data_IF_849311834492
#
_entry.id   IF_849311834492
#
_cell.length_a   1.000
_cell.length_b   1.000
_cell.length_c   1.000
_cell.angle_alpha   90.00
_cell.angle_beta   90.00
_cell.angle_gamma   90.00
#
_symmetry.space_group_name_H-M   'P 1'
#
loop_
_entity.id
_entity.type
_entity.pdbx_description
1 polymer ?
#
# COMPACT_ATOMS: atom_id res chain seq x y z
N UNK A 1 -8.53 7.20 18.00
CA UNK A 1 -7.04 6.52 18.29
C UNK A 1 -6.63 6.39 16.99
N UNK A 2 -5.94 7.75 16.30
CA UNK A 2 -5.47 8.01 14.88
C UNK A 2 -4.23 7.04 15.23
N UNK A 3 -4.21 6.09 14.40
CA UNK A 3 -2.85 4.72 14.03
C UNK A 3 -2.41 5.76 12.65
N UNK A 4 -1.60 6.62 12.92
CA UNK A 4 -1.08 7.54 11.64
C UNK A 4 -0.12 6.69 11.16
N UNK A 5 -0.01 6.04 11.32
CA UNK A 5 1.47 5.78 10.18
C UNK A 5 1.99 3.78 10.77
N UNK A 6 2.59 3.41 9.98
CA UNK A 6 2.95 1.85 10.25
C UNK A 6 4.67 1.73 10.10
N UNK A 7 4.86 1.07 10.71
CA UNK A 7 6.82 0.65 10.37
C UNK A 7 6.83 -0.36 9.72
N UNK A 8 8.15 0.30 8.85
CA UNK A 8 7.90 -1.30 7.82
C UNK A 8 8.43 -2.43 8.16
N UNK A 9 7.82 -3.62 7.47
CA UNK A 9 8.40 -4.79 8.07
C UNK A 9 9.58 -4.77 8.34
N UNK A 10 10.82 -4.55 7.22
CA UNK A 10 12.17 -4.83 7.36
C UNK A 10 12.78 -4.42 8.35
N UNK A 11 12.37 -2.96 8.21
CA UNK A 11 13.35 -1.85 9.38
C UNK A 11 12.14 -1.42 10.25
N UNK A 12 12.59 -1.04 11.64
CA UNK A 12 11.46 -0.61 12.32
C UNK A 12 11.66 1.07 12.46
N UNK A 13 11.89 1.27 11.58
CA UNK A 13 11.54 2.34 10.34
C UNK A 13 10.57 2.92 9.88
N UNK A 14 9.49 3.97 11.25
CA UNK A 14 8.54 4.70 10.18
C UNK A 14 8.32 5.01 8.93
N UNK A 15 7.00 4.49 8.47
CA UNK A 15 6.55 4.78 6.84
C UNK A 15 6.26 6.45 7.40
N UNK A 16 6.32 7.90 7.02
CA UNK A 16 5.33 9.11 7.51
C UNK A 16 4.54 8.83 6.10
N UNK A 17 3.19 9.30 6.89
CA UNK A 17 1.94 9.77 5.72
C UNK A 17 1.80 11.47 5.92
N UNK A 18 2.89 12.11 5.88
CA UNK A 18 2.77 13.47 5.48
C UNK A 18 2.34 13.53 4.11
N UNK A 19 0.93 14.97 3.95
CA UNK A 19 0.31 15.30 2.78
C UNK A 19 1.77 15.81 1.97
N UNK A 20 2.76 16.12 1.80
CA UNK A 20 3.73 17.14 0.82
C UNK A 20 4.37 15.84 0.11
N UNK A 21 4.70 14.59 1.08
CA UNK A 21 6.10 13.69 0.65
C UNK A 21 4.92 12.35 0.74
N UNK A 22 3.93 11.74 -0.69
CA UNK A 22 4.02 10.50 -0.87
C UNK A 22 4.67 9.45 -0.54
N UNK A 23 4.24 8.57 0.47
CA UNK A 23 5.14 7.55 0.48
C UNK A 23 5.20 6.36 0.01
N UNK A 24 5.93 5.65 -1.16
CA UNK A 24 5.69 4.39 -2.26
C UNK A 24 6.05 3.14 -1.34
N UNK A 25 4.99 2.11 -0.80
CA UNK A 25 4.99 0.96 -0.14
C UNK A 25 4.41 -0.24 -0.92
N UNK A 26 5.16 -1.06 -0.75
CA UNK A 26 4.55 -2.36 -1.37
C UNK A 26 3.66 -3.18 -0.24
N UNK A 27 2.34 -3.82 -0.42
CA UNK A 27 1.93 -3.95 0.67
C UNK A 27 2.32 -5.71 -0.16
N UNK A 28 2.82 -6.85 0.91
CA UNK A 28 2.82 -8.32 0.80
C UNK A 28 1.83 -8.68 1.27
N UNK A 29 0.92 -9.75 0.27
CA UNK A 29 -0.65 -10.54 0.82
C UNK A 29 -0.26 -11.60 0.82
N UNK A 30 -1.03 -12.23 1.71
CA UNK A 30 -1.07 -13.50 2.40
C UNK A 30 -1.43 -14.44 1.42
N UNK A 31 -1.99 -13.85 -0.11
CA UNK A 31 -2.51 -14.96 -1.27
C UNK A 31 -0.43 -14.88 -1.90
N UNK A 32 0.51 -14.53 -1.58
CA UNK A 32 1.51 -14.30 -2.00
C UNK A 32 1.50 -13.24 -3.23
N UNK A 33 0.40 -12.18 -3.32
CA UNK A 33 0.54 -11.01 -4.60
C UNK A 33 1.51 -10.00 -3.59
N UNK A 34 2.14 -8.96 -4.19
CA UNK A 34 2.62 -7.97 -4.14
C UNK A 34 1.61 -6.88 -4.57
N UNK A 35 1.55 -5.79 -3.85
CA UNK A 35 0.55 -4.48 -3.93
C UNK A 35 1.56 -3.33 -3.44
N UNK A 36 2.11 -2.44 -5.21
CA UNK A 36 2.68 -1.36 -4.95
C UNK A 36 1.78 -0.18 -5.13
N UNK A 37 1.68 1.13 -4.03
CA UNK A 37 1.06 1.94 -4.03
C UNK A 37 1.40 3.22 -3.03
N UNK A 38 1.18 4.38 -3.58
CA UNK A 38 1.14 6.05 -2.47
C UNK A 38 0.12 5.58 -1.09
N UNK A 39 1.29 5.52 -0.02
CA UNK A 39 0.44 5.49 1.06
C UNK A 39 -0.18 6.96 1.37
N UNK A 40 -1.71 6.51 1.40
CA UNK A 40 -2.73 7.55 1.78
C UNK A 40 -3.56 7.74 2.99
N UNK A 41 -3.68 8.60 3.85
CA UNK A 41 -4.35 8.32 5.17
C UNK A 41 -4.94 7.26 5.54
N UNK A 42 -3.88 6.72 6.11
CA UNK A 42 -3.88 5.96 7.50
C UNK A 42 -3.85 4.30 6.65
N UNK A 43 -4.77 4.29 5.68
CA UNK A 43 -5.34 3.15 5.87
C UNK A 43 -6.08 2.75 4.00
N UNK A 44 -5.28 3.82 3.02
CA UNK A 44 -5.62 3.66 1.73
C UNK A 44 -3.92 3.82 1.33
N UNK A 45 -3.77 3.20 -0.18
CA UNK A 45 -3.44 2.74 -0.77
C UNK A 45 -4.11 3.71 -2.46
N UNK A 46 -2.87 4.82 -2.50
CA UNK A 46 -3.39 5.58 -3.91
C UNK A 46 -2.61 5.34 -4.84
N UNK A 47 -3.26 4.71 -5.99
CA UNK A 47 -2.50 4.40 -7.46
C UNK A 47 -1.81 3.11 -7.62
N UNK A 48 -2.65 1.92 -6.97
CA UNK A 48 -2.37 0.45 -6.41
C UNK A 48 -1.73 -0.37 -7.66
N UNK A 49 -1.27 -0.31 -7.79
CA UNK A 49 -0.74 -1.94 -8.88
C UNK A 49 -0.33 -3.02 -8.54
N UNK A 50 -0.62 -4.58 -8.77
CA UNK A 50 0.10 -5.25 -9.05
C UNK A 50 1.63 -5.45 -9.31
N UNK A 51 2.70 -6.06 -8.82
CA UNK A 51 4.01 -5.86 -9.01
C UNK A 51 4.52 -7.31 -8.87
N UNK A 52 5.82 -7.17 -9.62
CA UNK A 52 6.60 -8.85 -9.80
C UNK A 52 7.03 -8.78 -8.54
N UNK A 53 8.25 -9.82 -8.91
CA UNK A 53 9.33 -9.73 -7.78
C UNK A 53 10.51 -8.56 -7.69
N UNK A 54 10.34 -8.30 -9.09
CA UNK A 54 11.29 -7.21 -9.18
C UNK A 54 11.33 -5.66 -8.96
N UNK A 55 9.45 -5.50 -8.62
CA UNK A 55 8.38 -4.26 -8.07
C UNK A 55 8.11 -4.02 -10.09
N UNK A 56 8.29 -4.08 -10.51
CA UNK A 56 7.40 -4.27 -11.93
C UNK A 56 6.16 -4.58 -12.17
N UNK A 57 5.34 -3.34 -12.88
CA UNK A 57 3.93 -3.73 -12.43
C UNK A 57 3.55 -4.75 -13.56
N UNK A 58 2.32 -5.86 -13.18
CA UNK A 58 2.26 -6.53 -13.92
C UNK A 58 1.17 -6.07 -15.06
N UNK A 59 1.02 -6.77 -16.07
CA UNK A 59 0.49 -6.07 -17.43
C UNK A 59 -1.40 -6.30 -17.03
N UNK A 60 -1.72 -5.40 -17.83
CA UNK A 60 -3.13 -4.96 -17.37
C UNK A 60 -4.33 -5.70 -17.12
N UNK A 61 -4.06 -7.07 -17.73
CA UNK A 61 -5.19 -8.13 -17.42
C UNK A 61 -4.98 -8.57 -16.24
N UNK A 62 -4.21 -9.08 -15.62
CA UNK A 62 -3.53 -8.88 -13.85
C UNK A 62 -3.31 -8.12 -13.59
N UNK A 63 -3.16 -6.30 -13.45
CA UNK A 63 -3.54 -5.70 -12.75
C UNK A 63 -4.99 -5.10 -12.37
N UNK A 64 -4.74 -4.15 -11.16
CA UNK A 64 -6.12 -2.80 -10.75
C UNK A 64 -6.28 -1.98 -11.83
N UNK A 65 -7.10 -1.75 -12.36
CA UNK A 65 -7.43 -0.39 -13.40
C UNK A 65 -6.72 0.93 -12.71
N UNK A 66 -6.19 1.59 -14.04
CA UNK A 66 -5.40 2.52 -13.96
C UNK A 66 -5.63 3.65 -12.84
N UNK A 67 -4.80 4.10 -12.24
CA UNK A 67 -5.55 5.42 -10.98
C UNK A 67 -5.81 5.01 -9.59
N UNK A 68 -6.44 3.49 -9.75
CA UNK A 68 -7.34 3.08 -8.59
C UNK A 68 -6.80 3.31 -7.34
N UNK A 69 -7.65 3.53 -5.70
CA UNK A 69 -7.56 3.77 -4.77
C UNK A 69 -7.91 2.62 -3.95
N UNK A 70 -7.01 1.65 -3.21
CA UNK A 70 -7.67 0.70 -2.73
C UNK A 70 -7.42 0.70 -1.11
N UNK A 71 -8.30 0.34 -0.22
CA UNK A 71 -8.46 -0.14 1.53
C UNK A 71 -7.36 -1.10 1.78
N UNK A 72 -6.23 -0.51 1.81
CA UNK A 72 -5.20 -2.15 2.73
C UNK A 72 -5.83 -3.46 3.01
N UNK A 73 -7.02 -2.54 4.32
CA UNK A 73 -7.94 -3.75 5.04
C UNK A 73 -8.79 -4.82 3.91
N UNK A 74 -9.12 -3.97 2.87
CA UNK A 74 -9.89 -5.00 1.78
C UNK A 74 -9.05 -5.80 1.03
N UNK A 75 -7.78 -5.35 0.36
CA UNK A 75 -6.74 -5.74 -0.11
C UNK A 75 -6.41 -6.63 0.84
N UNK A 76 -6.10 -6.95 1.85
CA UNK A 76 -5.84 -8.23 3.00
C UNK A 76 -7.46 -9.05 3.13
N UNK A 77 -8.45 -8.74 3.45
CA UNK A 77 -9.24 -9.53 3.53
C UNK A 77 -9.58 -10.05 2.31
N UNK A 78 -9.45 -9.22 1.10
CA UNK A 78 -9.42 -10.65 -0.37
C UNK A 78 -8.49 -11.69 -0.30
N UNK A 79 -7.13 -11.24 -0.46
CA UNK A 79 -6.36 -11.87 -0.41
C UNK A 79 -6.26 -13.15 0.79
N UNK A 80 -6.70 -13.63 1.84
CA UNK A 80 -6.95 -14.87 2.58
C UNK A 80 -7.79 -15.46 2.14
N UNK A 81 -7.60 -16.82 2.77
CA UNK A 81 -8.14 -18.08 1.80
C UNK A 81 -9.22 -19.02 3.52
N UNK A 82 -10.61 -18.79 3.15
CA UNK A 82 -11.14 -18.25 2.40
C UNK A 82 -10.87 -16.48 2.54
N UNK A 83 -11.36 -16.03 1.81
CA UNK A 83 -11.24 -14.68 1.78
C UNK A 83 -12.68 -14.05 2.76
N UNK A 84 -12.22 -12.68 3.44
CA UNK A 84 -12.90 -12.36 4.93
C UNK A 84 -14.25 -11.24 4.12
N UNK A 85 -15.16 -11.86 4.65
CA UNK A 85 -16.25 -11.17 4.74
C UNK A 85 -16.66 -10.28 4.94
N UNK A 86 -17.22 -8.79 4.56
CA UNK A 86 -17.59 -7.68 5.34
C UNK A 86 -18.73 -8.19 5.74
N UNK A 87 -19.14 -6.97 7.30
CA UNK A 87 -20.56 -7.06 7.65
C UNK A 87 -21.50 -6.39 6.49
N UNK A 88 -22.71 -5.95 6.96
CA UNK A 88 -23.60 -5.63 5.64
C UNK A 88 -23.29 -3.99 5.76
N UNK A 89 -22.68 -3.67 6.57
CA UNK A 89 -22.63 -2.45 6.75
C UNK A 89 -21.34 -1.69 6.06
N UNK A 90 -20.74 -2.80 5.58
CA UNK A 90 -19.16 -2.95 4.82
C UNK A 90 -18.04 -2.93 5.48
N UNK A 91 -18.53 -3.09 6.99
CA UNK A 91 -17.33 -3.24 7.69
C UNK A 91 -16.87 -4.60 8.63
N UNK A 92 -15.54 -4.99 8.90
CA UNK A 92 -14.99 -6.05 9.50
C UNK A 92 -15.84 -6.59 10.84
N UNK A 93 -15.31 -7.84 11.00
CA UNK A 93 -15.61 -8.10 12.20
C UNK A 93 -14.52 -7.78 12.84
N UNK A 94 -13.97 -6.96 14.77
CA UNK A 94 -13.37 -6.80 15.56
C UNK A 94 -12.09 -8.10 15.32
N UNK A 95 -12.24 -9.14 15.12
CA UNK A 95 -11.44 -10.52 15.09
C UNK A 95 -11.42 -10.66 13.63
N UNK A 96 -11.65 -10.00 12.20
CA UNK A 96 -11.11 -10.08 11.06
C UNK A 96 -10.17 -8.92 10.76
N UNK A 97 -10.32 -8.08 11.53
CA UNK A 97 -9.52 -7.09 11.77
C UNK A 97 -8.45 -7.26 11.96
N UNK A 98 -8.29 -7.69 13.72
CA UNK A 98 -7.06 -8.02 14.38
C UNK A 98 -6.13 -9.08 13.64
N UNK A 99 -6.98 -9.37 12.73
CA UNK A 99 -6.51 -11.06 11.75
C UNK A 99 -5.67 -10.67 10.58
N UNK A 100 -6.29 -9.06 10.09
CA UNK A 100 -5.66 -8.42 9.02
C UNK A 100 -4.00 -7.53 10.02
N UNK A 101 -4.21 -7.24 11.09
CA UNK A 101 -3.02 -6.52 11.83
C UNK A 101 -2.52 -7.24 12.04
N UNK A 102 -2.30 -8.12 12.37
CA UNK A 102 -1.41 -9.13 12.52
C UNK A 102 -0.66 -10.06 11.11
N UNK A 103 -1.37 -9.39 10.21
CA UNK A 103 -0.79 -10.05 8.90
C UNK A 103 0.07 -9.23 8.02
N UNK A 104 0.00 -8.02 8.55
CA UNK A 104 -0.25 -6.76 7.58
C UNK A 104 1.51 -6.75 7.76
N UNK A 105 1.97 -6.56 6.48
CA UNK A 105 2.96 -6.40 5.65
C UNK A 105 3.46 -5.40 4.67
N UNK A 106 3.83 -4.25 5.23
CA UNK A 106 4.47 -3.16 4.22
C UNK A 106 5.79 -2.91 4.34
N UNK A 107 6.28 -2.77 2.97
CA UNK A 107 7.43 -2.42 2.92
C UNK A 107 7.83 -1.27 2.02
N UNK A 108 8.71 -0.47 2.41
CA UNK A 108 8.71 1.01 1.65
C UNK A 108 9.77 0.68 0.05
N UNK A 109 9.24 1.33 -1.15
CA UNK A 109 10.07 0.27 -2.18
C UNK A 109 11.19 0.56 -2.40
N UNK A 110 12.16 1.08 -1.58
CA UNK A 110 13.36 1.43 -1.75
C UNK A 110 14.18 0.74 -0.56
N UNK A 111 13.27 -0.48 0.69
CA UNK A 111 14.04 -1.19 0.67
C UNK A 111 13.57 -2.53 1.06
N UNK A 112 12.90 -2.84 -0.62
CA UNK A 112 11.95 -4.26 -1.35
C UNK A 112 13.30 -4.89 -1.85
N UNK A 113 13.28 -5.75 -1.47
CA UNK A 113 14.43 -7.19 -2.31
C UNK A 113 13.59 -8.36 -2.92
N UNK A 114 14.40 -8.58 -4.30
CA UNK A 114 13.22 -9.74 -5.03
C UNK A 114 12.94 -10.89 -4.40
N UNK A 115 14.14 -11.51 -2.76
CA UNK A 115 13.66 -12.60 -2.25
C UNK A 115 12.58 -12.10 -1.14
N UNK A 116 12.25 -11.19 -0.93
CA UNK A 116 11.38 -10.65 0.27
C UNK A 116 9.76 -11.46 -0.27
N UNK A 117 9.54 -12.16 0.95
CA UNK A 117 8.54 -12.77 0.42
C UNK A 117 7.29 -12.36 1.86
N UNK A 118 5.67 -12.81 1.45
CA UNK A 118 4.87 -12.82 2.68
C UNK A 118 5.66 -13.49 4.24
N UNK A 119 5.67 -14.72 3.36
CA UNK A 119 6.01 -15.77 4.55
C UNK A 119 7.42 -15.16 5.42
N UNK A 120 8.31 -14.76 4.79
CA UNK A 120 9.93 -14.22 5.67
C UNK A 120 10.31 -12.83 6.06
N UNK A 121 8.85 -12.21 5.82
CA UNK A 121 8.81 -10.57 6.66
C UNK A 121 8.17 -11.00 7.30
N UNK A 122 8.47 -9.86 8.66
CA UNK A 122 8.13 -9.58 10.18
C UNK A 122 6.51 -9.27 9.89
N UNK A 123 5.72 -8.87 10.98
CA UNK A 123 4.65 -8.09 10.65
C UNK A 123 4.87 -6.87 10.72
N UNK A 124 4.20 -5.48 10.17
CA UNK A 124 4.24 -4.44 9.86
C UNK A 124 3.24 -3.86 11.38
N UNK A 125 4.14 -3.23 12.62
CA UNK A 125 3.58 -2.52 13.90
C UNK A 125 3.34 -1.25 13.25
N UNK A 126 2.31 -0.67 14.44
CA UNK A 126 1.89 0.51 14.39
C UNK A 126 3.12 1.30 15.37
N UNK A 127 3.54 2.17 14.24
CA UNK A 127 4.07 3.36 14.80
C UNK A 127 3.79 4.19 16.25
N UNK A 128 4.57 3.77 17.12
CA UNK A 128 4.36 4.51 18.35
C UNK A 128 4.69 6.00 18.57
N UNK A 129 5.94 6.34 17.48
CA UNK A 129 6.17 7.91 16.89
C UNK A 129 5.37 9.11 16.22
N UNK A 130 4.15 7.87 15.21
CA UNK A 130 3.36 8.29 14.89
C UNK A 130 2.30 10.15 15.29
N UNK A 131 2.38 9.61 16.51
CA UNK A 131 1.62 10.82 17.65
C UNK A 131 2.60 12.27 17.00
N UNK A 132 2.94 12.51 16.57
CA UNK A 132 3.49 13.94 16.06
C UNK A 132 3.08 14.58 14.89
N UNK A 133 2.31 13.80 14.11
CA UNK A 133 0.99 14.11 13.10
C UNK A 133 0.04 14.96 13.30
N UNK A 134 -0.21 16.20 13.69
CA UNK A 134 -1.11 17.00 13.85
C UNK A 134 -2.28 16.25 13.72
N UNK A 135 -3.02 16.09 13.93
CA UNK A 135 -4.67 16.02 13.47
C UNK A 135 -5.07 17.48 13.16
N UNK A 136 -5.28 17.84 11.82
CA UNK A 136 -6.06 18.67 11.32
C UNK A 136 -7.35 18.85 10.97
N UNK A 137 -8.25 19.34 11.16
CA UNK A 137 -9.50 19.19 11.15
C UNK A 137 -10.15 19.08 9.92
N UNK A 138 -9.13 19.20 9.18
CA UNK A 138 -9.72 19.23 7.24
C UNK A 138 -9.37 18.03 6.16
N UNK A 139 -9.54 16.73 7.37
CA UNK A 139 -9.07 15.09 6.50
C UNK A 139 -9.76 15.00 5.23
N UNK A 140 -11.21 15.67 4.82
CA UNK A 140 -12.25 15.05 3.86
C UNK A 140 -11.88 15.01 2.76
N UNK A 141 -10.85 15.66 2.26
CA UNK A 141 -10.86 15.91 0.79
C UNK A 141 -8.95 15.79 0.23
N UNK A 142 -8.41 14.43 0.16
CA UNK A 142 -7.38 14.34 -0.82
C UNK A 142 -7.96 14.22 -2.29
N UNK A 143 -7.83 14.80 -2.81
CA UNK A 143 -8.58 14.79 -4.11
C UNK A 143 -7.61 13.93 -5.20
N UNK A 144 -8.35 12.94 -5.78
CA UNK A 144 -8.61 12.16 -6.79
C UNK A 144 -7.12 12.85 -8.11
N UNK A 145 -6.82 14.34 -8.27
CA UNK A 145 -6.13 15.40 -8.44
C UNK A 145 -4.66 14.78 -8.45
N UNK A 146 -4.46 14.66 -7.26
CA UNK A 146 -3.18 14.34 -6.88
C UNK A 146 -2.46 13.05 -7.34
N UNK A 147 -3.62 12.36 -7.11
CA UNK A 147 -3.12 10.73 -7.80
C UNK A 147 -2.77 11.29 -9.23
N UNK A 148 -3.92 11.73 -9.87
CA UNK A 148 -3.34 11.89 -11.57
C UNK A 148 -2.12 12.58 -12.10
N UNK A 149 -1.86 13.57 -11.27
CA UNK A 149 -0.69 14.71 -11.39
C UNK A 149 0.66 13.68 -11.25
N UNK A 150 0.99 12.79 -10.19
CA UNK A 150 1.77 11.81 -10.38
C UNK A 150 2.09 10.55 -11.05
N UNK A 151 0.84 10.10 -11.30
CA UNK A 151 0.76 8.92 -12.51
C UNK A 151 1.47 9.36 -13.80
N UNK A 152 1.79 11.07 -13.88
CA UNK A 152 2.49 11.00 -15.47
C UNK A 152 3.94 11.35 -15.06
N UNK A 153 4.30 11.13 -14.11
CA UNK A 153 5.73 11.35 -13.94
C UNK A 153 6.11 9.86 -14.05
N UNK A 154 6.09 9.19 -14.02
CA UNK A 154 6.68 8.00 -14.46
C UNK A 154 6.08 7.13 -15.65
N UNK A 155 6.31 7.35 -16.18
CA UNK A 155 6.95 6.58 -17.90
C UNK A 155 7.77 7.61 -18.62
N UNK A 156 9.23 7.31 -18.62
CA UNK A 156 9.91 7.12 -19.26
C UNK A 156 9.67 6.03 -20.56
N UNK A 157 9.30 6.44 -21.56
CA UNK A 157 9.51 5.58 -22.85
C UNK A 157 10.80 5.46 -23.19
N UNK A 158 11.22 3.95 -22.98
CA UNK A 158 12.60 4.03 -23.52
C UNK A 158 12.65 4.07 -25.14
N UNK A 159 12.61 5.45 -25.18
CA UNK A 159 13.19 6.27 -26.51
C UNK A 159 14.48 5.11 -27.25
N UNK A 160 14.34 3.99 -27.61
CA UNK A 160 15.00 3.27 -27.84
C UNK A 160 15.04 3.90 -29.55
N UNK A 161 15.79 4.56 -30.20
CA UNK A 161 15.70 5.35 -31.77
C UNK A 161 17.49 5.07 -31.64
N UNK A 162 18.14 4.26 -31.42
CA UNK A 162 19.33 3.50 -32.54
C UNK A 162 18.73 3.82 -33.76
N UNK A 163 19.15 4.95 -34.57
CA UNK A 163 19.27 5.29 -36.16
C UNK A 163 20.30 5.99 -36.13
N UNK A 164 22.25 5.74 -36.87
CA UNK A 164 22.76 5.12 -37.78
C UNK A 164 22.34 6.34 -38.91
#
# INVERSE_FOLDING_TARGET
MGIASWRCAKTTKGIPVQRFQLTEVIAFLPNGDRVAGFLGNYENLLSISKVDEKNDPLPDDQNFPEHITGSIFELYAQAFNPPLTPLPDGDYRLADIDRILDNLKLVLVEEVAPTDTFENLPVSKHDPWAGYTYEYDEQWMLELDLALEFGKVRIPANVNTHSG
#
